data_IF_652135884751
#
_entry.id   IF_652135884751
#
_cell.length_a   1.000
_cell.length_b   1.000
_cell.length_c   1.000
_cell.angle_alpha   90.00
_cell.angle_beta   90.00
_cell.angle_gamma   90.00
#
_symmetry.space_group_name_H-M   'P 1'
#
loop_
_entity.id
_entity.type
_entity.pdbx_description
1 polymer ?
#
# COMPACT_ATOMS: atom_id res chain seq x y z
N UNK A 1 -9.76 113.57 -28.38
CA UNK A 1 -10.81 113.53 -29.97
C UNK A 1 -12.37 113.25 -29.17
N UNK A 2 -13.13 114.52 -29.57
CA UNK A 2 -13.97 114.26 -28.74
C UNK A 2 -15.40 114.08 -29.67
N UNK A 3 -16.05 112.90 -29.79
CA UNK A 3 -16.88 112.03 -30.23
C UNK A 3 -18.53 113.03 -30.13
N UNK A 4 -18.45 113.75 -30.45
CA UNK A 4 -19.08 114.95 -31.49
C UNK A 4 -18.78 115.05 -33.39
N UNK A 5 -19.06 113.97 -33.75
CA UNK A 5 -18.93 114.23 -34.96
C UNK A 5 -19.36 112.07 -35.34
N UNK A 6 -20.73 112.14 -35.97
CA UNK A 6 -20.71 110.34 -36.95
C UNK A 6 -22.28 109.94 -35.49
N UNK A 7 -23.30 110.20 -35.72
CA UNK A 7 -24.57 110.19 -35.94
C UNK A 7 -25.13 110.77 -37.47
N UNK A 8 -24.96 109.84 -38.47
CA UNK A 8 -24.91 110.50 -39.49
C UNK A 8 -26.59 110.64 -39.62
N UNK A 9 -26.99 111.42 -40.30
CA UNK A 9 -28.69 111.31 -40.00
C UNK A 9 -29.72 111.03 -41.27
N UNK A 10 -28.52 109.96 -42.23
CA UNK A 10 -29.41 108.77 -43.30
C UNK A 10 -29.35 107.43 -42.79
N UNK A 11 -28.77 107.66 -41.17
CA UNK A 11 -29.02 106.21 -40.90
C UNK A 11 -30.37 106.45 -39.57
N UNK A 12 -30.94 107.19 -38.96
CA UNK A 12 -32.13 108.01 -38.99
C UNK A 12 -33.32 107.51 -39.50
N UNK A 13 -33.04 108.20 -40.69
CA UNK A 13 -34.51 107.69 -41.30
C UNK A 13 -34.18 106.40 -42.06
N UNK A 14 -32.96 105.84 -42.49
CA UNK A 14 -33.47 104.32 -42.45
C UNK A 14 -34.12 103.29 -41.37
N UNK A 15 -33.76 103.79 -40.11
CA UNK A 15 -34.14 103.03 -38.96
C UNK A 15 -35.44 103.81 -38.89
N UNK A 16 -36.44 104.75 -39.36
CA UNK A 16 -37.59 105.19 -38.58
C UNK A 16 -38.20 104.51 -40.07
N UNK A 17 -37.81 104.41 -41.35
CA UNK A 17 -38.54 103.95 -42.25
C UNK A 17 -38.60 102.47 -42.27
N UNK A 18 -37.87 101.56 -41.43
CA UNK A 18 -37.93 100.01 -40.98
C UNK A 18 -38.72 99.84 -40.12
N UNK A 19 -38.87 100.61 -39.03
CA UNK A 19 -39.49 100.85 -38.20
C UNK A 19 -40.98 101.06 -38.75
N UNK A 20 -41.34 102.25 -39.57
CA UNK A 20 -42.33 102.39 -40.02
C UNK A 20 -43.09 101.12 -41.18
N UNK A 21 -42.32 100.30 -41.68
CA UNK A 21 -42.64 99.22 -42.41
C UNK A 21 -42.80 97.83 -41.17
N UNK A 22 -42.13 98.10 -40.37
CA UNK A 22 -42.47 96.71 -38.84
C UNK A 22 -43.78 97.21 -38.94
N UNK A 23 -44.00 98.82 -38.50
CA UNK A 23 -45.24 98.98 -37.95
C UNK A 23 -46.53 98.42 -38.71
N UNK A 24 -46.31 98.66 -40.27
CA UNK A 24 -47.50 98.41 -41.04
C UNK A 24 -47.72 97.11 -41.35
N UNK A 25 -46.60 96.08 -41.15
CA UNK A 25 -46.52 94.73 -40.97
C UNK A 25 -46.98 94.20 -39.52
N UNK A 26 -47.47 94.92 -38.57
CA UNK A 26 -48.46 94.66 -37.23
C UNK A 26 -49.47 94.89 -37.08
N UNK A 27 -49.54 95.56 -38.29
CA UNK A 27 -51.24 96.23 -38.52
C UNK A 27 -51.84 94.76 -38.91
N UNK A 28 -52.63 94.52 -37.93
CA UNK A 28 -52.69 93.82 -37.58
C UNK A 28 -54.96 93.49 -38.60
N UNK A 29 -54.71 92.59 -38.94
CA UNK A 29 -55.80 92.78 -39.87
C UNK A 29 -57.33 92.33 -38.86
N UNK A 30 -56.92 91.98 -37.39
CA UNK A 30 -57.84 91.12 -36.51
C UNK A 30 -58.11 92.86 -35.80
N UNK A 31 -57.50 94.11 -35.88
CA UNK A 31 -57.86 95.22 -35.29
C UNK A 31 -58.84 95.89 -35.67
N UNK A 32 -58.73 95.93 -37.11
CA UNK A 32 -60.50 96.37 -37.63
C UNK A 32 -61.65 95.08 -37.47
N UNK A 33 -61.25 93.86 -37.35
CA UNK A 33 -62.45 93.17 -37.01
C UNK A 33 -62.44 93.03 -35.76
N UNK A 34 -61.22 93.33 -34.42
CA UNK A 34 -61.86 93.59 -32.97
C UNK A 34 -62.93 95.11 -33.19
N UNK A 35 -62.31 96.23 -33.84
CA UNK A 35 -63.61 96.78 -33.73
C UNK A 35 -64.57 97.09 -34.28
N UNK A 36 -64.87 96.67 -35.28
CA UNK A 36 -66.00 96.34 -36.02
C UNK A 36 -66.39 94.92 -35.58
N UNK A 37 -66.13 93.98 -34.97
CA UNK A 37 -66.65 93.16 -33.49
C UNK A 37 -67.32 94.13 -32.48
N UNK A 38 -66.37 94.76 -32.29
CA UNK A 38 -66.68 95.34 -30.73
C UNK A 38 -68.19 95.86 -31.07
N UNK A 39 -67.95 97.10 -31.64
CA UNK A 39 -69.28 97.69 -32.33
C UNK A 39 -70.54 96.76 -32.91
N UNK A 40 -70.11 95.63 -32.97
CA UNK A 40 -71.17 94.64 -33.24
C UNK A 40 -71.46 94.17 -32.38
N UNK A 41 -70.62 94.15 -31.29
CA UNK A 41 -71.31 93.56 -29.59
C UNK A 41 -71.60 94.63 -29.25
N UNK A 42 -71.10 96.06 -29.28
CA UNK A 42 -71.84 97.08 -28.62
C UNK A 42 -73.31 97.48 -29.79
N UNK A 43 -73.74 97.30 -30.43
CA UNK A 43 -74.58 97.30 -31.06
C UNK A 43 -75.64 96.09 -30.76
N UNK A 44 -75.30 95.31 -30.68
CA UNK A 44 -75.90 94.17 -29.99
C UNK A 44 -76.62 94.33 -28.95
N UNK A 45 -75.19 94.28 -27.98
CA UNK A 45 -75.54 95.01 -26.12
C UNK A 45 -76.62 96.09 -26.17
N UNK A 46 -76.87 96.92 -27.10
CA UNK A 46 -77.27 98.37 -27.21
C UNK A 46 -78.95 97.52 -27.67
N UNK A 47 -78.81 96.83 -28.64
CA UNK A 47 -79.97 96.15 -29.09
C UNK A 47 -80.66 94.81 -27.66
N UNK A 48 -79.41 94.58 -26.79
CA UNK A 48 -80.24 93.53 -25.87
C UNK A 48 -80.96 94.96 -24.40
N UNK A 49 -80.03 95.77 -24.27
CA UNK A 49 -80.40 96.63 -23.71
C UNK A 49 -81.45 97.50 -23.88
N UNK A 50 -81.88 97.56 -24.70
CA UNK A 50 -83.31 98.19 -25.79
C UNK A 50 -83.89 97.37 -25.17
N UNK A 51 -84.14 95.68 -25.74
CA UNK A 51 -85.19 94.70 -25.70
C UNK A 51 -85.29 94.43 -23.93
N UNK A 52 -84.11 94.89 -23.31
CA UNK A 52 -84.16 94.46 -21.61
C UNK A 52 -85.39 95.44 -21.28
N UNK A 53 -84.97 96.95 -21.33
CA UNK A 53 -85.77 97.82 -21.24
C UNK A 53 -87.26 97.32 -21.65
N UNK A 54 -87.27 97.00 -22.82
CA UNK A 54 -88.77 96.46 -23.67
C UNK A 54 -89.26 95.36 -23.37
N UNK A 55 -88.72 94.73 -22.49
CA UNK A 55 -89.41 93.16 -21.94
C UNK A 55 -89.68 93.79 -20.27
N UNK A 56 -89.38 94.94 -20.08
CA UNK A 56 -88.92 95.43 -18.58
C UNK A 56 -90.62 95.65 -17.71
N UNK A 57 -91.90 95.80 -18.91
CA UNK A 57 -93.32 96.18 -18.97
C UNK A 57 -94.08 94.58 -18.70
N UNK A 58 -93.73 93.16 -19.21
CA UNK A 58 -94.09 91.84 -19.51
C UNK A 58 -93.40 90.96 -18.29
N UNK A 59 -93.79 91.51 -17.16
CA UNK A 59 -94.12 90.28 -15.88
C UNK A 59 -93.38 89.19 -16.18
N UNK A 60 -92.18 89.14 -15.82
CA UNK A 60 -91.29 88.28 -15.26
C UNK A 60 -90.97 88.49 -13.52
N UNK A 61 -92.44 88.63 -12.98
CA UNK A 61 -92.53 88.11 -11.65
C UNK A 61 -91.33 86.89 -11.45
N UNK A 62 -90.34 87.29 -10.63
CA UNK A 62 -89.83 85.75 -10.26
C UNK A 62 -90.70 84.92 -9.89
N UNK A 63 -91.12 83.96 -10.55
CA UNK A 63 -91.83 82.97 -10.11
C UNK A 63 -91.66 82.98 -8.57
N UNK A 64 -92.47 83.61 -8.02
CA UNK A 64 -92.54 82.89 -6.47
C UNK A 64 -92.33 81.47 -6.69
N UNK A 65 -91.83 80.80 -6.05
CA UNK A 65 -92.18 79.43 -6.37
C UNK A 65 -93.65 78.71 -5.22
N UNK A 66 -94.07 78.61 -5.38
CA UNK A 66 -94.85 77.60 -4.58
C UNK A 66 -94.10 77.42 -3.44
N UNK A 67 -94.57 77.33 -2.24
CA UNK A 67 -93.76 76.69 -1.00
C UNK A 67 -93.32 75.29 -1.56
N UNK A 68 -94.29 74.98 -2.36
CA UNK A 68 -93.81 73.33 -2.66
C UNK A 68 -92.49 72.90 -3.79
N UNK A 69 -92.24 73.91 -4.27
CA UNK A 69 -91.44 73.85 -5.36
C UNK A 69 -89.59 74.33 -4.75
N UNK A 70 -90.34 75.12 -3.77
CA UNK A 70 -88.77 75.13 -2.92
C UNK A 70 -88.68 74.04 -2.22
N UNK A 71 -89.37 73.25 -1.55
CA UNK A 71 -89.47 72.09 -0.79
C UNK A 71 -88.76 71.07 -1.59
N UNK A 72 -89.18 70.91 -3.06
CA UNK A 72 -88.70 70.09 -4.20
C UNK A 72 -87.03 69.93 -4.54
N UNK A 73 -87.26 71.67 -4.65
CA UNK A 73 -85.23 71.97 -4.60
C UNK A 73 -84.57 71.48 -3.46
N UNK A 74 -84.56 71.75 -2.20
CA UNK A 74 -84.12 71.80 -1.27
C UNK A 74 -84.18 70.46 -0.75
N UNK A 75 -85.14 69.10 -1.58
CA UNK A 75 -84.96 67.66 -1.39
C UNK A 75 -84.27 67.11 -1.84
N UNK A 76 -84.00 68.29 -3.13
CA UNK A 76 -83.20 67.63 -4.38
C UNK A 76 -81.55 68.29 -4.18
N UNK A 77 -81.47 68.97 -3.46
CA UNK A 77 -80.44 69.65 -2.84
C UNK A 77 -79.61 68.73 -1.48
N UNK A 78 -80.48 68.53 -1.05
CA UNK A 78 -80.64 67.39 0.22
C UNK A 78 -79.89 65.73 -0.36
N UNK A 79 -80.78 65.61 -1.29
CA UNK A 79 -80.32 64.41 -1.72
C UNK A 79 -78.84 64.30 -2.90
N UNK A 80 -77.96 65.56 -3.51
CA UNK A 80 -77.14 65.46 -3.94
C UNK A 80 -76.15 66.03 -2.47
N UNK A 81 -76.44 66.57 -1.76
CA UNK A 81 -75.32 65.98 -0.54
C UNK A 81 -75.04 64.92 0.34
N UNK A 82 -75.95 64.14 0.08
CA UNK A 82 -76.37 62.95 0.45
C UNK A 82 -75.32 62.31 -0.29
N UNK A 83 -75.41 61.87 -1.63
CA UNK A 83 -74.96 61.07 -2.49
C UNK A 83 -73.28 61.83 -2.78
N UNK A 84 -73.16 63.06 -2.71
CA UNK A 84 -71.82 63.67 -2.01
C UNK A 84 -70.92 63.33 -0.94
N UNK A 85 -71.64 62.84 -0.07
CA UNK A 85 -70.94 62.58 1.46
C UNK A 85 -70.77 60.77 0.97
N UNK A 86 -71.38 59.83 0.11
CA UNK A 86 -71.36 58.73 -0.48
C UNK A 86 -70.12 59.04 -1.39
N UNK A 87 -70.15 59.63 -2.15
CA UNK A 87 -68.30 59.72 -2.66
C UNK A 87 -67.49 60.11 -2.58
N UNK A 88 -67.62 60.82 -1.08
CA UNK A 88 -66.53 61.11 -0.77
C UNK A 88 -65.73 59.86 0.54
N UNK A 89 -66.90 59.27 1.18
CA UNK A 89 -66.38 57.70 1.85
C UNK A 89 -65.92 57.22 0.69
N UNK A 90 -66.54 56.96 -0.27
CA UNK A 90 -65.80 56.24 -1.41
C UNK A 90 -64.50 56.60 -1.76
N UNK A 91 -63.77 57.35 -2.03
CA UNK A 91 -62.95 58.13 -1.89
C UNK A 91 -62.11 57.98 -1.10
N UNK A 92 -62.66 57.79 -0.07
CA UNK A 92 -61.56 57.74 1.85
C UNK A 92 -61.10 55.76 1.51
N UNK A 93 -62.25 55.00 1.35
CA UNK A 93 -62.32 53.31 1.33
C UNK A 93 -61.42 53.70 0.33
N UNK A 94 -61.07 54.19 -1.21
CA UNK A 94 -60.19 54.22 -2.02
C UNK A 94 -58.86 54.07 -1.32
N UNK A 95 -58.31 54.66 -0.80
CA UNK A 95 -57.35 55.38 -0.46
C UNK A 95 -56.47 54.45 0.62
N UNK A 96 -57.79 53.95 1.46
CA UNK A 96 -57.30 52.72 2.45
C UNK A 96 -56.71 51.94 1.38
N UNK A 97 -57.63 51.31 0.65
CA UNK A 97 -57.56 49.98 0.13
C UNK A 97 -56.22 50.57 -1.05
N UNK A 98 -55.64 51.36 -1.13
CA UNK A 98 -54.48 51.92 -2.39
C UNK A 98 -53.14 51.85 -1.05
N UNK A 99 -53.46 52.00 -0.05
CA UNK A 99 -52.36 52.29 1.18
C UNK A 99 -52.10 50.14 1.35
N UNK A 100 -53.36 49.90 1.31
CA UNK A 100 -53.32 48.41 1.64
C UNK A 100 -52.28 47.45 0.71
N UNK A 101 -52.66 47.72 -0.52
CA UNK A 101 -51.84 47.34 -1.79
C UNK A 101 -50.73 47.53 -1.88
N UNK A 102 -50.28 48.57 -1.65
CA UNK A 102 -48.70 49.26 -1.20
C UNK A 102 -48.26 48.13 -0.40
N UNK A 103 -48.55 48.11 0.55
CA UNK A 103 -48.62 46.83 1.80
C UNK A 103 -48.24 45.04 1.35
N UNK A 104 -49.34 45.00 0.76
CA UNK A 104 -49.15 43.82 0.02
C UNK A 104 -48.20 43.55 -0.68
N UNK A 105 -47.98 44.59 -1.71
CA UNK A 105 -47.24 44.91 -2.91
C UNK A 105 -45.28 44.54 -2.11
N UNK A 106 -45.17 45.38 -1.06
CA UNK A 106 -43.45 45.56 -0.46
C UNK A 106 -43.62 43.82 -0.11
N UNK A 107 -44.69 43.37 0.65
CA UNK A 107 -44.23 41.88 1.69
C UNK A 107 -44.57 40.98 0.61
N UNK A 108 -45.14 41.23 -0.47
CA UNK A 108 -44.64 40.22 -1.77
C UNK A 108 -43.56 40.47 -2.56
N UNK A 109 -42.63 41.14 -2.44
CA UNK A 109 -41.28 41.30 -3.34
C UNK A 109 -40.71 40.90 -1.88
N UNK A 110 -40.45 41.12 -0.63
CA UNK A 110 -39.76 40.66 0.26
C UNK A 110 -39.43 38.93 0.41
N UNK A 111 -40.96 38.42 0.47
CA UNK A 111 -41.37 36.62 0.40
C UNK A 111 -40.88 36.47 -1.28
N UNK A 112 -40.99 36.75 -2.58
CA UNK A 112 -40.27 36.77 -3.00
C UNK A 112 -38.99 36.46 -3.18
N UNK A 113 -37.78 37.34 -2.93
CA UNK A 113 -36.37 37.10 -2.86
C UNK A 113 -36.11 36.44 -1.71
N UNK A 114 -36.68 36.10 -0.51
CA UNK A 114 -36.85 34.95 0.44
C UNK A 114 -37.02 33.90 -0.21
N UNK A 115 -37.74 33.36 -1.01
CA UNK A 115 -37.60 32.15 -1.81
C UNK A 115 -37.07 31.83 -3.06
N UNK A 116 -36.15 33.05 -4.02
CA UNK A 116 -35.28 33.00 -4.39
C UNK A 116 -34.08 32.38 -3.71
N UNK A 117 -34.00 33.29 -2.08
CA UNK A 117 -32.28 33.11 -1.65
C UNK A 117 -32.68 31.63 -1.10
N UNK A 118 -33.61 31.22 -0.67
CA UNK A 118 -33.66 29.78 -0.35
C UNK A 118 -33.73 28.54 -1.45
N UNK A 119 -34.10 28.86 -2.78
CA UNK A 119 -33.80 28.19 -3.72
C UNK A 119 -32.37 28.33 -4.12
N UNK A 120 -31.64 29.20 -4.31
CA UNK A 120 -30.00 29.51 -3.96
C UNK A 120 -29.41 28.21 -3.20
N UNK A 121 -29.71 28.93 -1.83
CA UNK A 121 -29.38 27.87 -0.74
C UNK A 121 -29.49 26.00 -0.90
N UNK A 122 -30.91 25.64 -1.36
CA UNK A 122 -30.80 24.32 -2.06
C UNK A 122 -30.40 23.52 -2.64
N UNK A 123 -30.20 24.59 -4.34
CA UNK A 123 -28.48 24.28 -5.00
C UNK A 123 -27.81 23.87 -4.74
N UNK A 124 -27.17 24.90 -3.71
CA UNK A 124 -25.56 24.56 -2.84
C UNK A 124 -25.49 23.24 -2.30
N UNK A 125 -26.32 23.33 -1.46
CA UNK A 125 -26.80 22.15 -0.34
C UNK A 125 -26.81 20.68 -1.42
N UNK A 126 -27.88 20.78 -2.55
CA UNK A 126 -27.82 19.36 -3.78
C UNK A 126 -26.32 19.44 -3.95
N UNK A 127 -25.64 20.01 -4.47
CA UNK A 127 -24.27 20.26 -5.07
C UNK A 127 -23.46 19.25 -3.79
N UNK A 128 -23.26 20.07 -2.53
CA UNK A 128 -22.53 19.65 -1.53
C UNK A 128 -23.28 17.93 -1.43
N UNK A 129 -24.01 17.68 -1.39
CA UNK A 129 -24.82 16.48 -1.36
C UNK A 129 -24.24 15.52 -2.54
N UNK A 130 -23.93 15.99 -3.67
CA UNK A 130 -23.60 14.95 -4.76
C UNK A 130 -22.15 14.76 -4.88
N UNK A 131 -21.34 15.99 -3.82
CA UNK A 131 -19.75 16.38 -3.79
C UNK A 131 -19.27 14.80 -2.51
N UNK A 132 -20.10 14.82 -1.32
CA UNK A 132 -19.94 14.15 -0.32
C UNK A 132 -20.26 12.59 -0.50
N UNK A 133 -21.42 12.53 -1.47
CA UNK A 133 -21.89 10.86 -1.40
C UNK A 133 -20.64 11.00 -2.66
N UNK A 134 -20.00 10.95 -3.92
CA UNK A 134 -19.08 10.59 -4.76
C UNK A 134 -17.85 10.87 -4.12
N UNK A 135 -17.26 11.82 -3.02
CA UNK A 135 -16.25 11.43 -2.58
C UNK A 135 -16.03 10.50 -1.48
N UNK A 136 -16.87 10.78 -0.44
CA UNK A 136 -16.64 9.49 0.72
C UNK A 136 -17.23 8.45 0.88
N UNK A 137 -18.20 7.88 -0.21
CA UNK A 137 -18.75 7.03 -0.16
C UNK A 137 -17.98 5.58 -1.24
N UNK A 138 -17.21 6.52 -2.04
CA UNK A 138 -16.56 5.44 -2.97
C UNK A 138 -15.22 5.58 -2.54
N UNK A 139 -14.64 6.60 -1.63
CA UNK A 139 -13.57 6.31 -0.78
C UNK A 139 -13.63 5.45 0.48
N UNK A 140 -14.56 5.15 0.87
CA UNK A 140 -15.34 4.12 1.92
C UNK A 140 -14.92 2.61 1.55
N UNK A 141 -15.08 2.44 0.39
CA UNK A 141 -15.53 1.56 -0.70
C UNK A 141 -14.48 0.73 -0.86
N UNK A 142 -13.43 1.70 -2.05
CA UNK A 142 -12.10 1.67 -1.92
C UNK A 142 -11.32 1.15 -0.93
N UNK A 143 -11.70 1.45 0.36
CA UNK A 143 -10.98 1.44 1.54
C UNK A 143 -11.21 0.02 1.98
N UNK A 144 -12.63 -0.34 2.02
CA UNK A 144 -13.22 -1.93 2.05
C UNK A 144 -12.81 -2.76 1.00
N UNK A 145 -12.14 -3.06 0.21
CA UNK A 145 -11.83 -3.25 -0.95
C UNK A 145 -10.03 -3.45 -0.26
N UNK A 146 -9.50 -2.59 -0.27
CA UNK A 146 -7.90 -2.82 0.68
C UNK A 146 -7.37 -3.40 1.34
N UNK A 147 -9.13 -3.37 2.41
CA UNK A 147 -9.11 -3.60 3.77
C UNK A 147 -9.42 -5.79 3.18
N UNK A 148 -10.12 -6.15 2.93
CA UNK A 148 -10.70 -7.36 2.28
C UNK A 148 -9.27 -8.39 1.60
N UNK A 149 -8.59 -7.24 0.45
CA UNK A 149 -7.31 -7.87 0.07
C UNK A 149 -6.26 -7.79 1.07
N UNK A 150 -6.10 -7.11 1.99
CA UNK A 150 -5.38 -7.65 3.20
C UNK A 150 -5.66 -8.30 3.88
N UNK A 151 -7.13 -9.17 4.32
CA UNK A 151 -7.10 -9.66 5.20
C UNK A 151 -7.23 -11.36 4.26
N UNK A 152 -7.19 -11.23 3.14
CA UNK A 152 -7.21 -12.49 2.09
C UNK A 152 -5.28 -12.83 2.42
N UNK A 153 -4.64 -11.57 2.36
CA UNK A 153 -2.75 -11.98 2.15
C UNK A 153 -2.40 -11.98 3.75
N UNK A 154 -3.42 -11.63 4.60
CA UNK A 154 -3.17 -12.43 6.29
C UNK A 154 -3.34 -13.53 6.38
N UNK A 155 -4.54 -14.20 5.91
CA UNK A 155 -4.72 -15.64 5.93
C UNK A 155 -3.59 -16.26 5.08
N UNK A 156 -2.83 -15.99 3.83
CA UNK A 156 -2.51 -16.30 3.27
C UNK A 156 -0.89 -16.88 4.39
N UNK A 157 -0.73 -15.62 4.79
CA UNK A 157 0.89 -15.40 5.49
C UNK A 157 0.52 -16.43 6.55
N UNK A 158 -0.54 -16.38 7.67
CA UNK A 158 -0.68 -17.46 8.51
C UNK A 158 -0.65 -18.90 7.75
N UNK A 159 -1.00 -19.31 6.82
CA UNK A 159 -0.75 -20.31 6.73
C UNK A 159 0.45 -20.84 6.23
N UNK A 160 1.20 -20.26 5.22
CA UNK A 160 3.00 -20.06 4.66
C UNK A 160 3.49 -20.56 6.64
N UNK A 161 3.57 -19.20 7.62
CA UNK A 161 3.71 -19.90 8.80
C UNK A 161 3.88 -20.98 9.57
N UNK A 162 2.50 -21.81 9.71
CA UNK A 162 1.74 -22.78 9.97
C UNK A 162 2.60 -23.28 9.16
N UNK A 163 3.29 -23.72 7.56
CA UNK A 163 3.75 -24.51 6.77
C UNK A 163 4.78 -24.62 7.30
N UNK A 164 5.79 -23.53 7.29
CA UNK A 164 6.94 -23.43 7.95
C UNK A 164 7.34 -23.55 9.21
N UNK A 165 6.47 -23.78 10.34
CA UNK A 165 6.17 -24.13 11.96
C UNK A 165 6.54 -25.70 11.59
N UNK A 166 5.62 -26.46 11.00
CA UNK A 166 5.91 -28.17 10.76
C UNK A 166 6.77 -28.18 10.10
N UNK A 167 7.49 -27.76 9.40
CA UNK A 167 8.72 -27.76 8.24
C UNK A 167 9.69 -27.96 9.40
N UNK A 168 10.09 -26.86 10.16
CA UNK A 168 11.03 -26.36 11.59
C UNK A 168 11.15 -27.54 12.52
N UNK A 169 9.83 -28.35 12.88
CA UNK A 169 9.80 -29.09 13.97
C UNK A 169 10.20 -30.50 13.43
N UNK A 170 10.35 -30.58 11.72
CA UNK A 170 10.18 -31.74 11.23
C UNK A 170 11.70 -32.37 11.06
N UNK A 171 12.66 -31.05 10.53
CA UNK A 171 13.77 -31.00 10.72
C UNK A 171 14.71 -31.01 11.68
N UNK A 172 13.93 -30.20 13.23
CA UNK A 172 14.82 -30.78 14.36
C UNK A 172 14.59 -31.79 15.12
N UNK A 173 13.36 -33.01 14.39
CA UNK A 173 12.92 -34.02 14.77
C UNK A 173 14.29 -35.04 13.84
N UNK A 174 14.50 -34.55 12.44
CA UNK A 174 15.42 -35.01 12.07
C UNK A 174 16.90 -34.97 12.33
N UNK A 175 17.28 -33.43 13.05
CA UNK A 175 18.38 -33.34 13.28
C UNK A 175 18.59 -34.44 14.40
N UNK A 176 17.67 -34.23 15.13
CA UNK A 176 18.15 -34.91 16.74
C UNK A 176 18.26 -36.51 16.35
N UNK A 177 18.04 -36.90 15.26
CA UNK A 177 18.03 -38.19 15.23
C UNK A 177 19.45 -38.40 14.31
N UNK A 178 20.07 -37.83 13.59
CA UNK A 178 21.38 -37.60 13.22
C UNK A 178 22.39 -37.32 14.42
N UNK A 179 21.95 -36.83 15.15
CA UNK A 179 22.84 -36.47 16.77
C UNK A 179 22.75 -38.13 17.60
N UNK A 180 21.78 -38.56 17.54
CA UNK A 180 21.73 -39.88 18.06
C UNK A 180 22.86 -40.87 17.63
N UNK A 181 22.39 -41.06 15.98
CA UNK A 181 22.95 -41.92 15.15
C UNK A 181 24.66 -41.35 15.19
N UNK A 182 25.21 -40.19 15.31
CA UNK A 182 25.98 -40.10 15.43
C UNK A 182 27.27 -40.45 16.61
N UNK A 183 26.31 -40.63 17.20
CA UNK A 183 26.80 -40.31 18.89
C UNK A 183 26.61 -42.05 19.14
N UNK A 184 25.80 -42.76 18.55
CA UNK A 184 26.05 -44.24 18.02
C UNK A 184 27.40 -44.58 17.65
N UNK A 185 27.82 -44.49 16.14
CA UNK A 185 28.79 -44.42 15.73
C UNK A 185 29.94 -43.95 16.46
N UNK A 186 30.44 -42.68 17.21
CA UNK A 186 30.99 -42.59 18.10
C UNK A 186 31.79 -43.64 18.79
N UNK A 187 30.35 -44.52 19.89
CA UNK A 187 31.02 -45.11 20.40
C UNK A 187 31.60 -46.93 19.88
N UNK A 188 30.77 -46.96 18.69
CA UNK A 188 31.55 -48.01 17.68
C UNK A 188 32.68 -47.82 17.39
N UNK A 189 33.08 -46.59 16.86
CA UNK A 189 34.92 -45.85 16.87
C UNK A 189 35.64 -46.24 18.54
N UNK A 190 35.31 -45.90 19.53
CA UNK A 190 35.64 -46.29 20.57
C UNK A 190 36.09 -47.19 21.09
N UNK A 191 34.63 -48.49 20.58
CA UNK A 191 34.76 -49.87 20.84
C UNK A 191 36.04 -50.53 19.79
N UNK A 192 35.89 -50.13 18.70
CA UNK A 192 36.84 -50.56 17.42
C UNK A 192 38.39 -50.26 17.90
N UNK A 193 38.97 -49.46 18.41
CA UNK A 193 40.17 -48.38 18.92
C UNK A 193 40.52 -49.50 20.27
N UNK A 194 39.63 -49.82 21.15
CA UNK A 194 40.02 -50.29 22.45
C UNK A 194 40.40 -51.75 21.37
N UNK A 195 39.63 -52.52 20.56
CA UNK A 195 39.86 -53.76 20.37
C UNK A 195 41.39 -53.72 19.27
N UNK A 196 41.38 -52.45 18.15
CA UNK A 196 42.74 -52.63 17.97
C UNK A 196 44.10 -52.59 18.89
N UNK A 197 43.52 -51.86 19.97
CA UNK A 197 45.04 -50.98 20.81
C UNK A 197 44.87 -52.57 21.84
N UNK A 198 44.22 -53.22 21.86
CA UNK A 198 43.80 -54.67 22.27
C UNK A 198 44.74 -55.56 21.50
N UNK A 199 44.60 -55.43 20.48
CA UNK A 199 45.00 -56.38 19.23
C UNK A 199 46.42 -56.02 19.18
N UNK A 200 47.08 -54.97 18.96
CA UNK A 200 48.36 -54.41 18.58
C UNK A 200 49.10 -54.72 20.13
N UNK A 201 48.71 -54.84 21.34
CA UNK A 201 49.25 -55.27 22.66
C UNK A 201 49.80 -57.02 22.32
N UNK A 202 48.37 -57.94 21.72
CA UNK A 202 48.52 -59.46 21.71
C UNK A 202 49.08 -59.60 20.84
N UNK A 203 50.01 -59.09 19.58
CA UNK A 203 50.74 -58.98 18.22
C UNK A 203 52.19 -59.05 19.57
N UNK A 204 52.17 -58.08 19.79
CA UNK A 204 53.52 -57.81 20.56
C UNK A 204 53.98 -59.22 21.84
N UNK A 205 53.00 -59.48 22.70
CA UNK A 205 53.41 -60.33 23.14
C UNK A 205 53.93 -61.78 22.64
N UNK A 206 53.28 -61.49 21.52
CA UNK A 206 53.53 -63.27 20.20
C UNK A 206 54.68 -62.67 20.13
N UNK A 207 54.75 -61.44 19.53
CA UNK A 207 56.15 -61.61 18.41
C UNK A 207 57.35 -61.77 19.86
N UNK A 208 57.26 -61.57 21.02
CA UNK A 208 58.47 -61.62 22.45
C UNK A 208 58.37 -62.95 22.22
N UNK A 209 57.50 -63.62 22.19
CA UNK A 209 57.29 -65.18 22.76
C UNK A 209 58.09 -66.18 21.52
N UNK A 210 57.82 -65.78 20.20
CA UNK A 210 58.19 -66.29 18.93
C UNK A 210 60.01 -65.98 19.18
N UNK A 211 60.43 -64.53 19.40
CA UNK A 211 61.72 -64.28 19.92
C UNK A 211 62.53 -65.23 20.97
N UNK A 212 61.79 -65.30 22.26
CA UNK A 212 62.32 -66.42 23.01
C UNK A 212 62.61 -68.04 22.46
N UNK A 213 61.57 -68.14 22.04
CA UNK A 213 61.68 -69.89 21.22
C UNK A 213 62.55 -69.62 20.48
N UNK A 214 62.83 -68.77 19.30
CA UNK A 214 63.77 -68.85 18.64
C UNK A 214 65.29 -68.61 19.33
N UNK A 215 65.21 -67.79 20.59
CA UNK A 215 66.73 -67.96 20.97
C UNK A 215 67.11 -69.34 21.43
N UNK A 216 66.10 -70.04 22.49
CA UNK A 216 66.07 -71.05 23.29
C UNK A 216 66.62 -72.13 21.50
N UNK A 217 65.65 -72.60 20.67
CA UNK A 217 65.90 -73.51 19.44
C UNK A 217 67.41 -73.08 18.96
N UNK A 218 67.89 -71.56 19.05
CA UNK A 218 69.40 -71.78 18.51
C UNK A 218 70.26 -71.98 19.59
N UNK A 219 70.15 -71.64 21.10
CA UNK A 219 71.19 -72.40 22.20
C UNK A 219 71.10 -73.76 22.02
N UNK A 220 69.87 -74.79 21.53
CA UNK A 220 69.79 -75.78 21.82
C UNK A 220 69.96 -76.77 20.51
N UNK A 221 69.72 -76.22 19.74
CA UNK A 221 70.83 -76.28 17.80
C UNK A 221 72.68 -76.52 18.61
N UNK A 222 73.48 -75.52 19.01
CA UNK A 222 74.57 -75.35 19.01
C UNK A 222 75.06 -76.17 20.34
N UNK A 223 74.04 -76.59 21.61
CA UNK A 223 74.54 -77.79 22.45
C UNK A 223 74.53 -79.08 21.47
N UNK A 224 73.75 -79.06 20.78
CA UNK A 224 73.52 -80.56 20.29
C UNK A 224 74.86 -80.23 18.82
N UNK A 225 75.31 -79.77 18.59
CA UNK A 225 76.64 -79.61 17.54
C UNK A 225 77.68 -79.72 18.62
N UNK A 226 77.63 -79.30 19.81
CA UNK A 226 78.89 -79.64 20.44
C UNK A 226 78.88 -81.30 21.04
N UNK A 227 77.59 -81.58 21.43
CA UNK A 227 77.47 -83.02 21.81
C UNK A 227 77.80 -83.60 20.46
N UNK A 228 77.25 -83.86 19.48
CA UNK A 228 77.79 -84.24 17.97
C UNK A 228 79.60 -84.24 17.92
N UNK A 229 80.27 -83.12 17.76
CA UNK A 229 81.44 -82.78 17.94
C UNK A 229 82.08 -83.61 18.98
N UNK A 230 81.46 -83.41 20.28
CA UNK A 230 82.18 -84.64 21.14
C UNK A 230 81.93 -86.38 21.10
N UNK A 231 80.90 -86.51 20.68
CA UNK A 231 80.41 -87.87 20.52
C UNK A 231 81.87 -88.39 19.20
N UNK A 232 82.28 -87.43 18.07
CA UNK A 232 82.79 -87.64 16.92
C UNK A 232 84.44 -87.94 17.50
N UNK A 233 84.35 -86.77 18.22
CA UNK A 233 85.93 -87.22 19.05
C UNK A 233 85.80 -88.62 19.83
N UNK A 234 84.88 -88.97 20.88
CA UNK A 234 84.73 -90.06 21.07
C UNK A 234 84.90 -91.74 20.21
N UNK A 235 84.53 -91.37 19.49
CA UNK A 235 84.68 -92.67 18.20
C UNK A 235 85.51 -92.47 17.52
N UNK A 236 86.48 -91.74 16.89
CA UNK A 236 87.31 -91.28 16.63
C UNK A 236 88.81 -91.89 17.56
N UNK A 237 88.63 -91.70 18.81
CA UNK A 237 89.51 -92.24 20.02
C UNK A 237 89.37 -93.86 20.34
N UNK A 238 87.99 -93.92 20.31
CA UNK A 238 88.00 -95.55 20.28
C UNK A 238 88.42 -96.32 19.00
N UNK A 239 88.30 -95.80 17.83
CA UNK A 239 88.95 -95.87 16.63
C UNK A 239 90.49 -96.35 16.87
N UNK A 240 91.18 -95.30 17.18
CA UNK A 240 92.58 -95.54 17.39
C UNK A 240 92.79 -96.58 18.62
N UNK A 241 92.07 -96.65 19.65
CA UNK A 241 92.07 -97.75 20.73
C UNK A 241 91.90 -99.40 20.25
N UNK A 242 91.08 -99.24 19.26
CA UNK A 242 90.63 -100.73 18.37
C UNK A 242 91.97 -100.86 17.42
N UNK A 243 92.43 -99.87 16.96
CA UNK A 243 93.54 -100.21 15.74
C UNK A 243 95.27 -100.43 16.57
N UNK A 244 95.06 -100.04 18.02
CA UNK A 244 96.17 -100.90 18.62
C UNK A 244 96.15 -101.95 19.60
N UNK A 245 94.78 -102.22 19.69
CA UNK A 245 94.70 -103.39 19.95
C UNK A 245 94.77 -104.58 19.12
N UNK A 246 94.40 -104.19 17.76
CA UNK A 246 94.88 -104.89 16.74
C UNK A 246 96.21 -105.38 16.38
N UNK A 247 96.68 -103.83 16.12
CA UNK A 247 98.33 -104.34 16.37
C UNK A 247 98.83 -104.98 17.50
N UNK A 248 98.41 -104.86 18.84
CA UNK A 248 98.98 -105.56 19.81
C UNK A 248 98.72 -107.19 19.33
N UNK A 249 97.82 -107.87 19.22
CA UNK A 249 97.63 -108.87 18.74
C UNK A 249 98.21 -109.50 17.38
N UNK A 250 98.29 -108.77 16.41
CA UNK A 250 98.98 -109.59 15.27
C UNK A 250 100.39 -109.28 15.73
N UNK A 251 101.37 -108.36 16.56
CA UNK A 251 102.60 -108.67 17.21
C UNK A 251 102.79 -109.69 17.89
N UNK A 252 101.53 -109.84 18.55
CA UNK A 252 101.58 -110.98 19.87
C UNK A 252 101.32 -112.08 18.67
N UNK A 253 100.79 -112.43 17.83
CA UNK A 253 100.36 -113.98 16.89
C UNK A 253 101.82 -114.16 16.53
N UNK A 254 102.18 -113.20 15.76
CA UNK A 254 103.63 -113.23 14.98
C UNK A 254 104.50 -113.63 16.26
N UNK A 255 104.60 -113.32 17.06
CA UNK A 255 105.97 -113.70 18.34
C UNK A 255 105.65 -115.01 18.23
N UNK A 256 104.60 -115.91 18.35
CA UNK A 256 103.91 -116.92 18.74
C UNK A 256 104.52 -118.09 17.21
N UNK A 257 104.59 -117.44 16.17
CA UNK A 257 104.90 -117.99 14.93
C UNK A 257 103.83 -118.49 14.35
N UNK A 258 102.03 -117.58 14.52
CA UNK A 258 100.94 -117.50 13.45
C UNK A 258 100.69 -116.67 12.80
N UNK A 259 101.08 -116.39 12.01
CA UNK A 259 100.86 -115.54 10.10
C UNK A 259 99.57 -115.49 10.61
N UNK A 260 99.22 -114.05 11.00
CA UNK A 260 97.60 -113.10 10.59
C UNK A 260 97.59 -112.32 10.03
N UNK A 261 96.78 -112.22 9.26
CA UNK A 261 96.28 -111.29 8.11
C UNK A 261 95.36 -110.04 8.79
N UNK A 262 95.66 -108.74 8.93
CA UNK A 262 95.19 -107.59 9.25
C UNK A 262 93.50 -107.66 9.24
N UNK A 263 93.32 -107.88 7.88
CA UNK A 263 91.54 -108.41 6.86
C UNK A 263 91.04 -108.76 7.65
N UNK A 264 91.71 -110.53 8.18
CA UNK A 264 91.06 -111.09 9.00
C UNK A 264 90.29 -111.35 10.31
N UNK A 265 91.09 -109.96 10.95
CA UNK A 265 91.30 -109.64 12.52
C UNK A 265 89.80 -108.75 12.26
N UNK A 266 89.82 -107.70 11.62
CA UNK A 266 88.41 -106.30 11.03
C UNK A 266 87.46 -107.25 10.62
N UNK A 267 87.29 -108.30 9.90
CA UNK A 267 85.91 -109.24 9.61
C UNK A 267 85.35 -110.33 10.68
N UNK A 268 85.75 -110.68 11.88
CA UNK A 268 85.56 -111.22 12.71
C UNK A 268 84.98 -109.94 14.31
N UNK A 269 84.98 -108.72 14.09
CA UNK A 269 84.25 -107.98 14.58
C UNK A 269 83.10 -107.59 13.56
N UNK A 270 81.97 -108.96 14.40
CA UNK A 270 80.59 -108.59 14.06
C UNK A 270 79.95 -107.52 13.78
N UNK A 271 80.28 -106.32 12.96
CA UNK A 271 79.26 -105.40 12.77
C UNK A 271 77.70 -105.68 13.22
N UNK A 272 77.37 -105.83 14.04
CA UNK A 272 75.90 -105.73 14.60
C UNK A 272 75.30 -104.36 13.41
N UNK A 273 75.15 -104.49 12.21
CA UNK A 273 74.97 -102.74 11.50
C UNK A 273 73.13 -102.43 12.31
N UNK A 274 73.05 -101.27 13.63
CA UNK A 274 72.87 -100.93 14.01
C UNK A 274 71.50 -100.48 12.62
N UNK A 275 70.58 -101.10 12.14
CA UNK A 275 70.13 -100.84 11.27
C UNK A 275 69.73 -99.09 11.20
N UNK A 276 69.63 -98.51 10.66
CA UNK A 276 68.69 -96.62 10.52
C UNK A 276 67.90 -96.71 11.30
N UNK A 277 68.44 -95.96 12.68
CA UNK A 277 66.52 -95.82 13.12
C UNK A 277 66.10 -94.38 12.59
N UNK A 278 64.75 -95.30 11.72
CA UNK A 278 63.92 -94.66 11.05
C UNK A 278 63.48 -93.85 12.71
N UNK A 279 64.16 -92.16 12.08
CA UNK A 279 63.42 -90.70 12.82
C UNK A 279 62.54 -90.86 12.94
N UNK A 280 61.45 -91.19 14.53
CA UNK A 280 60.11 -90.82 13.91
C UNK A 280 59.92 -89.42 13.99
N UNK A 281 60.66 -88.83 13.32
CA UNK A 281 60.23 -87.04 13.27
C UNK A 281 59.17 -87.58 11.94
N UNK A 282 57.84 -87.68 12.38
CA UNK A 282 57.05 -87.19 11.30
C UNK A 282 57.02 -85.70 10.72
N UNK A 283 57.44 -85.51 9.76
CA UNK A 283 57.51 -83.79 8.90
C UNK A 283 56.33 -83.54 8.45
N UNK A 284 56.00 -82.90 10.31
CA UNK A 284 54.89 -82.14 10.51
C UNK A 284 54.68 -81.39 9.46
N UNK A 285 54.52 -80.92 8.07
CA UNK A 285 55.10 -79.81 7.45
C UNK A 285 54.51 -78.28 8.07
N UNK A 286 55.86 -77.73 8.64
CA UNK A 286 55.88 -76.72 8.27
C UNK A 286 55.33 -75.77 6.94
N UNK A 287 54.07 -75.81 7.05
CA UNK A 287 54.28 -74.72 5.95
C UNK A 287 53.61 -73.66 6.26
N UNK A 288 54.79 -72.89 6.26
CA UNK A 288 54.89 -70.97 6.27
C UNK A 288 54.14 -70.80 5.30
#
# INVERSE_FOLDING_TARGET
MKVVDLINDKKEDEMIQLIVQAMKKLHDPFEEKYITKRDEIIQSLKQLDGLLVSQEIAQKRVPLMTIKQVEEKEKELNSLQIEEKKIEKTKEEIKIKEEQLLKIKKEFSEKQIKCEELSKRQQEHQDTIKSIKNYTLDDINNKKLEQDDKEIELVEVKKKVKETKASLEQKKQENQKLKNERDELLKKIEEIEIINTNGETKIKELEDEIKKLNDFIQTRKRELEMEATALERKGRDLEKETDEIQKQIIESCNALGIEVNPLEIENNLDYQQVDDIESPIEDDGLLF
#
